data_IF_291082465322
#
_entry.id   IF_291082465322
#
_cell.length_a   1.000
_cell.length_b   1.000
_cell.length_c   1.000
_cell.angle_alpha   90.00
_cell.angle_beta   90.00
_cell.angle_gamma   90.00
#
_symmetry.space_group_name_H-M   'P 1'
#
loop_
_entity.id
_entity.type
_entity.pdbx_description
1 polymer ?
#
# COMPACT_ATOMS: atom_id res chain seq x y z
N UNK A 1 16.58 -6.22 11.39
CA UNK A 1 15.94 -6.58 12.39
C UNK A 1 15.70 -7.74 12.90
N UNK A 2 15.80 -8.40 14.08
CA UNK A 2 16.46 -9.74 14.82
C UNK A 2 14.79 -10.39 14.33
N UNK A 3 15.05 -11.79 14.72
CA UNK A 3 13.91 -12.17 14.17
C UNK A 3 12.71 -12.53 15.51
N UNK A 4 13.15 -11.55 16.45
CA UNK A 4 12.05 -11.50 17.67
C UNK A 4 11.82 -10.42 17.76
N UNK A 5 11.79 -9.45 16.29
CA UNK A 5 11.26 -8.15 16.22
C UNK A 5 12.08 -6.77 16.45
N UNK A 6 13.08 -7.26 16.84
CA UNK A 6 14.12 -5.90 17.89
C UNK A 6 14.55 -5.37 16.77
N UNK A 7 14.71 -3.99 16.77
CA UNK A 7 15.60 -3.30 16.28
C UNK A 7 16.85 -2.80 15.99
N UNK A 8 17.67 -3.62 15.32
CA UNK A 8 19.15 -3.52 15.54
C UNK A 8 20.27 -2.55 14.75
N UNK A 9 19.13 -1.86 14.01
CA UNK A 9 19.87 -0.86 12.66
C UNK A 9 19.98 -1.25 11.55
N UNK A 10 20.78 -0.85 10.69
CA UNK A 10 21.09 -1.53 9.03
C UNK A 10 22.28 -2.44 9.33
N UNK A 11 22.01 -3.52 8.21
CA UNK A 11 22.83 -4.53 8.08
C UNK A 11 24.70 -4.43 7.48
N UNK A 12 25.21 -3.92 8.23
CA UNK A 12 26.54 -3.55 7.03
C UNK A 12 27.07 -4.78 6.50
N UNK A 13 27.23 -6.00 7.34
CA UNK A 13 27.22 -7.31 6.15
C UNK A 13 26.87 -7.50 5.35
N UNK A 14 25.08 -7.05 5.07
CA UNK A 14 24.55 -7.45 4.02
C UNK A 14 24.85 -6.37 3.10
N UNK A 15 24.70 -5.08 3.10
CA UNK A 15 25.23 -4.17 2.25
C UNK A 15 26.50 -4.22 2.06
N UNK A 16 27.50 -4.96 2.42
CA UNK A 16 28.86 -5.53 2.30
C UNK A 16 28.69 -5.79 0.73
N UNK A 17 27.67 -7.26 1.05
CA UNK A 17 27.38 -8.57 0.48
C UNK A 17 26.63 -7.76 -1.55
N UNK A 18 26.63 -7.49 -1.31
CA UNK A 18 25.68 -6.25 -2.65
C UNK A 18 26.27 -5.33 -2.99
N UNK A 19 27.22 -5.10 -2.60
CA UNK A 19 28.43 -3.91 -3.18
C UNK A 19 28.04 -2.72 -2.91
N UNK A 20 27.09 -2.38 -1.54
CA UNK A 20 26.93 -0.85 -1.00
C UNK A 20 27.44 -0.52 0.17
N UNK A 21 28.62 -1.41 0.65
CA UNK A 21 29.33 -0.90 1.57
C UNK A 21 29.35 0.41 1.96
N UNK A 22 29.91 1.52 0.80
CA UNK A 22 29.94 3.17 1.29
C UNK A 22 28.47 3.36 1.86
N UNK A 23 27.58 2.65 1.73
CA UNK A 23 26.68 3.24 2.74
C UNK A 23 26.65 2.92 4.40
N UNK A 24 27.60 2.33 4.39
CA UNK A 24 27.69 2.12 5.98
C UNK A 24 28.65 2.97 6.78
N UNK A 25 29.42 3.97 5.75
CA UNK A 25 30.11 5.03 6.31
C UNK A 25 29.91 6.18 6.89
N UNK A 26 30.54 6.73 7.89
CA UNK A 26 30.45 7.55 8.72
C UNK A 26 28.99 7.38 9.44
N UNK A 27 28.54 5.98 9.54
CA UNK A 27 27.27 5.69 11.07
C UNK A 27 25.79 6.24 9.77
N UNK A 28 26.46 4.97 8.70
CA UNK A 28 25.29 5.38 7.66
C UNK A 28 24.62 6.82 7.44
N UNK A 29 25.70 7.89 7.83
CA UNK A 29 25.18 9.42 7.39
C UNK A 29 23.89 9.36 6.23
N UNK A 30 24.61 8.74 4.66
CA UNK A 30 23.67 9.08 3.37
C UNK A 30 22.27 8.40 3.73
N UNK A 31 22.11 7.57 4.65
CA UNK A 31 20.60 6.97 4.81
C UNK A 31 19.72 6.82 6.03
N UNK A 32 20.94 7.40 7.05
CA UNK A 32 20.47 7.42 8.17
C UNK A 32 20.63 6.29 9.24
N UNK A 33 21.30 7.02 10.11
CA UNK A 33 22.04 5.71 11.61
C UNK A 33 21.02 5.66 12.37
N UNK A 34 20.22 6.05 12.61
CA UNK A 34 18.77 5.90 13.55
C UNK A 34 18.07 5.24 12.85
N UNK A 35 17.29 3.59 13.27
CA UNK A 35 16.56 3.16 12.76
C UNK A 35 15.67 2.98 13.65
N UNK A 36 13.90 2.94 13.86
CA UNK A 36 13.60 2.40 14.92
C UNK A 36 12.03 1.13 14.35
N UNK A 37 11.14 1.10 15.03
CA UNK A 37 10.17 0.40 14.55
C UNK A 37 8.48 1.50 14.28
N UNK A 38 8.43 0.93 13.42
CA UNK A 38 7.10 1.29 12.99
C UNK A 38 6.34 2.19 14.15
N UNK A 39 5.63 3.49 14.08
CA UNK A 39 4.84 3.84 15.09
C UNK A 39 5.49 4.37 16.41
N UNK A 40 6.72 4.28 16.80
CA UNK A 40 7.64 4.87 17.38
C UNK A 40 7.78 6.46 17.41
N UNK A 41 7.75 6.94 18.65
CA UNK A 41 7.68 8.68 18.52
C UNK A 41 9.19 9.12 18.27
N UNK A 42 9.10 10.22 16.82
CA UNK A 42 10.20 10.87 16.73
C UNK A 42 10.49 12.06 17.78
N UNK A 43 11.20 12.03 18.62
CA UNK A 43 11.91 12.43 19.53
C UNK A 43 10.91 12.98 20.91
N UNK A 44 10.27 14.61 20.88
CA UNK A 44 9.36 14.71 21.36
C UNK A 44 8.18 15.38 20.84
N UNK A 45 8.01 15.23 19.40
CA UNK A 45 6.85 15.83 18.84
C UNK A 45 7.27 17.00 18.23
N UNK A 46 6.15 17.36 17.91
CA UNK A 46 6.30 18.52 16.94
C UNK A 46 7.03 19.60 17.83
N UNK A 47 8.09 20.59 16.95
CA UNK A 47 8.90 21.51 17.97
C UNK A 47 7.16 22.81 17.84
N UNK A 48 7.53 23.84 18.40
CA UNK A 48 6.86 25.24 18.58
C UNK A 48 6.72 26.33 17.25
N UNK A 49 7.50 26.38 16.49
CA UNK A 49 7.79 26.85 15.25
C UNK A 49 6.42 25.83 14.22
N UNK A 50 6.74 24.49 13.89
CA UNK A 50 6.02 23.73 13.01
C UNK A 50 4.74 23.33 13.83
N UNK A 51 4.60 23.68 14.68
CA UNK A 51 3.11 22.82 15.20
C UNK A 51 2.48 24.59 14.97
N UNK A 52 3.27 25.46 15.52
CA UNK A 52 2.59 27.22 14.78
C UNK A 52 2.27 27.14 13.46
N UNK A 53 3.02 26.79 12.47
CA UNK A 53 2.48 26.53 11.16
C UNK A 53 1.69 25.89 10.91
N UNK A 54 1.38 24.55 11.81
CA UNK A 54 -0.10 23.42 11.13
C UNK A 54 -0.89 23.71 11.77
N UNK A 55 -1.58 25.05 12.62
CA UNK A 55 -1.97 25.56 13.65
C UNK A 55 -2.33 24.01 15.01
N UNK A 56 -1.37 23.30 14.89
CA UNK A 56 -1.18 22.50 16.42
C UNK A 56 -0.79 22.46 17.60
N UNK A 57 -0.84 21.63 18.10
CA UNK A 57 0.07 21.89 19.88
C UNK A 57 1.68 21.76 19.60
N UNK A 58 2.30 22.84 19.87
CA UNK A 58 3.56 21.90 20.47
C UNK A 58 3.96 20.50 21.56
N UNK A 59 4.33 19.76 21.17
CA UNK A 59 4.62 18.24 21.62
C UNK A 59 3.32 17.27 20.79
N UNK A 60 2.66 17.82 19.66
CA UNK A 60 2.00 16.47 18.82
C UNK A 60 2.94 15.21 18.27
N UNK A 61 2.44 14.33 18.67
CA UNK A 61 3.35 13.29 18.49
C UNK A 61 3.17 13.09 17.23
N UNK A 62 4.86 13.02 16.51
CA UNK A 62 4.75 12.33 15.49
C UNK A 62 5.82 11.09 15.17
N UNK A 63 5.60 10.15 14.66
CA UNK A 63 5.89 8.90 14.44
C UNK A 63 6.55 8.55 13.22
N UNK A 64 7.62 7.46 13.30
CA UNK A 64 8.26 6.74 12.66
C UNK A 64 7.29 7.01 11.21
N UNK A 65 7.64 6.68 10.22
CA UNK A 65 7.07 6.73 8.64
C UNK A 65 6.80 5.42 8.47
N UNK A 66 5.56 5.11 7.61
CA UNK A 66 5.28 3.89 7.01
C UNK A 66 5.37 3.89 5.79
N UNK A 67 5.41 3.15 4.57
CA UNK A 67 5.56 3.30 2.68
C UNK A 67 3.83 3.48 3.33
N UNK A 68 3.57 4.39 1.99
CA UNK A 68 1.97 4.87 1.88
C UNK A 68 1.33 3.78 1.73
N UNK A 69 1.02 2.66 0.99
CA UNK A 69 0.04 1.41 0.51
C UNK A 69 0.58 0.44 2.26
N UNK A 70 1.58 0.68 2.81
CA UNK A 70 1.48 0.16 4.13
C UNK A 70 0.69 0.89 5.29
N UNK A 71 0.56 1.98 5.21
CA UNK A 71 -0.23 2.98 5.83
C UNK A 71 -1.43 3.12 5.47
N UNK A 72 -1.70 2.74 3.96
CA UNK A 72 -3.10 2.09 3.67
C UNK A 72 -3.59 1.31 4.26
N UNK A 73 -3.15 0.16 4.33
CA UNK A 73 -3.11 -1.14 4.95
C UNK A 73 -3.74 -1.05 6.31
N UNK A 74 -2.83 -0.47 6.91
CA UNK A 74 -3.01 -0.05 8.28
C UNK A 74 -4.67 0.35 8.64
N UNK A 75 -4.08 1.42 8.33
CA UNK A 75 -6.34 2.29 8.13
C UNK A 75 -7.24 1.39 7.91
N UNK A 76 -6.74 0.69 6.74
CA UNK A 76 -8.26 -0.42 6.39
C UNK A 76 -7.92 -1.56 7.28
N UNK A 77 -7.34 -2.52 7.99
CA UNK A 77 -6.63 -3.49 8.56
C UNK A 77 -7.55 -3.16 10.06
N UNK A 78 -7.32 -2.00 10.54
CA UNK A 78 -7.37 -1.16 12.14
C UNK A 78 -9.37 -1.15 11.90
N UNK A 79 -9.89 -0.43 10.41
CA UNK A 79 -11.00 0.31 10.77
C UNK A 79 -12.49 -0.23 11.57
N UNK A 80 -12.34 -2.06 11.56
CA UNK A 80 -13.26 -2.37 11.73
C UNK A 80 -13.09 -2.95 13.84
N UNK A 81 -11.79 -2.91 14.35
CA UNK A 81 -11.40 -3.32 15.15
C UNK A 81 -10.98 -4.37 15.52
N UNK A 82 -10.91 -5.43 16.46
CA UNK A 82 -10.75 -7.04 16.59
C UNK A 82 -9.09 -7.50 16.16
N UNK A 83 -8.97 -8.30 15.63
CA UNK A 83 -7.75 -9.26 15.12
C UNK A 83 -7.30 -9.13 13.65
N UNK A 84 -6.20 -8.32 13.65
CA UNK A 84 -6.29 -7.81 11.96
C UNK A 84 -5.75 -9.18 11.25
N UNK A 85 -4.89 -10.20 12.21
CA UNK A 85 -4.62 -11.21 11.29
C UNK A 85 -5.48 -11.87 10.51
N UNK A 86 -4.91 -12.45 9.09
CA UNK A 86 -5.73 -13.60 8.50
C UNK A 86 -6.92 -12.59 7.46
N UNK A 87 -6.76 -11.07 7.65
CA UNK A 87 -7.61 -9.24 7.20
C UNK A 87 -6.77 -9.61 5.95
N UNK A 88 -7.60 -9.66 4.65
CA UNK A 88 -6.94 -8.66 3.46
C UNK A 88 -7.11 -7.45 3.24
N UNK A 89 -5.95 -6.56 2.88
CA UNK A 89 -6.48 -5.48 2.99
C UNK A 89 -5.86 -5.29 0.91
N UNK A 90 -6.71 -4.13 0.65
CA UNK A 90 -6.65 -3.79 -0.77
C UNK A 90 -6.74 -2.52 -0.23
N UNK A 91 -4.89 -2.07 -0.92
CA UNK A 91 -4.87 -1.02 -1.42
C UNK A 91 -4.80 -0.31 -2.74
N UNK A 92 -6.32 0.12 -3.23
CA UNK A 92 -6.40 0.16 -4.21
C UNK A 92 -5.73 1.77 -5.07
N UNK A 93 -5.44 1.81 -6.29
CA UNK A 93 -4.88 3.32 -6.76
C UNK A 93 -4.55 3.00 -7.98
N UNK A 94 -3.21 3.68 -9.15
CA UNK A 94 -2.67 3.41 -10.20
C UNK A 94 -2.36 1.90 -10.11
N UNK A 95 -2.05 1.52 -9.47
CA UNK A 95 -2.12 0.10 -9.01
C UNK A 95 -2.76 -0.36 -7.26
N UNK A 96 -2.27 -2.00 -7.27
CA UNK A 96 -3.15 -2.16 -6.18
C UNK A 96 -2.34 -3.24 -5.57
N UNK A 97 -1.78 -2.90 -4.42
CA UNK A 97 -0.99 -3.86 -3.62
C UNK A 97 -2.27 -4.86 -2.34
N UNK A 98 -2.39 -5.79 -2.37
CA UNK A 98 -2.54 -7.12 -1.34
C UNK A 98 -2.07 -7.40 -0.49
N UNK A 99 -2.50 -7.19 0.50
CA UNK A 99 -1.52 -7.11 1.95
C UNK A 99 -2.17 -7.57 2.70
N UNK A 100 -2.11 -8.99 3.34
CA UNK A 100 -1.87 -10.14 4.53
C UNK A 100 -1.32 -9.71 5.63
N UNK A 101 -1.51 -9.47 6.74
CA UNK A 101 -0.75 -9.86 8.32
C UNK A 101 -0.76 -11.37 8.96
N UNK A 102 0.22 -11.77 9.22
CA UNK A 102 0.74 -12.86 10.03
C UNK A 102 0.95 -13.20 11.28
N UNK A 103 1.19 -13.68 12.41
CA UNK A 103 1.68 -13.68 13.20
C UNK A 103 2.80 -14.82 12.98
N UNK A 104 3.39 -15.23 12.02
CA UNK A 104 4.06 -16.33 11.75
C UNK A 104 4.82 -15.99 9.80
N UNK A 105 5.58 -15.79 9.93
CA UNK A 105 6.63 -16.10 8.65
C UNK A 105 5.79 -17.42 7.48
N UNK A 106 5.30 -16.56 6.42
CA UNK A 106 4.55 -17.60 5.83
C UNK A 106 5.10 -17.10 3.99
N UNK A 107 5.91 -18.52 3.53
CA UNK A 107 6.41 -18.49 2.26
C UNK A 107 5.44 -18.54 1.36
N UNK A 108 4.92 -17.82 0.69
CA UNK A 108 3.84 -17.88 -0.63
C UNK A 108 4.76 -17.84 -1.73
N UNK A 109 4.96 -18.78 -3.03
CA UNK A 109 5.55 -18.85 -4.37
C UNK A 109 4.68 -17.31 -4.80
N UNK A 110 5.28 -16.28 -5.56
CA UNK A 110 4.50 -15.46 -6.29
C UNK A 110 4.45 -13.89 -5.22
N UNK A 111 4.49 -14.24 -4.12
CA UNK A 111 4.01 -13.00 -3.02
C UNK A 111 5.45 -12.60 -2.54
N UNK A 112 5.28 -11.56 -1.99
CA UNK A 112 6.42 -10.85 -1.89
C UNK A 112 6.16 -10.62 -0.16
N UNK A 113 7.94 -10.35 0.55
CA UNK A 113 7.73 -11.26 1.96
C UNK A 113 7.90 -12.50 2.31
N UNK A 114 8.03 -12.97 3.63
CA UNK A 114 7.51 -12.42 4.47
C UNK A 114 8.18 -10.93 4.71
N UNK A 115 7.79 -10.04 5.22
CA UNK A 115 8.41 -8.75 6.24
C UNK A 115 7.78 -8.78 7.19
N UNK A 116 8.85 -8.55 8.18
CA UNK A 116 8.52 -8.55 9.87
C UNK A 116 8.52 -7.34 10.00
N UNK A 117 7.38 -6.74 11.21
CA UNK A 117 7.70 -5.61 11.18
C UNK A 117 7.11 -5.00 9.85
N UNK A 118 6.73 -4.86 9.62
CA UNK A 118 6.94 -3.51 8.08
C UNK A 118 5.53 -2.73 8.06
N UNK A 119 4.26 -3.14 9.13
CA UNK A 119 3.09 -2.22 8.68
C UNK A 119 2.68 -2.17 10.57
N UNK A 120 3.02 -3.48 11.28
CA UNK A 120 2.66 -3.21 13.29
C UNK A 120 3.73 -4.18 13.38
N UNK A 121 4.35 -3.71 14.78
CA UNK A 121 5.23 -4.40 15.24
C UNK A 121 5.22 -6.13 15.58
N UNK A 122 6.28 -6.74 15.36
CA UNK A 122 5.76 -8.50 15.53
C UNK A 122 5.16 -8.96 14.46
N UNK A 123 4.34 -8.56 13.75
CA UNK A 123 3.81 -8.99 12.64
C UNK A 123 4.38 -9.21 11.37
N UNK A 124 4.16 -10.14 10.56
CA UNK A 124 4.60 -10.47 9.53
C UNK A 124 3.74 -10.20 8.18
N UNK A 125 4.04 -9.32 7.46
CA UNK A 125 3.58 -8.44 6.20
C UNK A 125 4.05 -9.62 5.19
N UNK A 126 2.64 -10.09 3.84
CA UNK A 126 2.77 -10.52 2.59
C UNK A 126 2.24 -9.64 2.12
N UNK A 127 3.16 -9.80 0.94
CA UNK A 127 2.18 -9.04 -0.09
C UNK A 127 2.26 -9.34 -1.54
N UNK A 128 1.58 -9.20 -2.81
CA UNK A 128 0.95 -9.44 -3.44
C UNK A 128 0.91 -8.00 -4.37
N UNK A 129 1.06 -7.76 -5.78
CA UNK A 129 0.83 -6.39 -6.59
C UNK A 129 -0.04 -6.62 -7.54
N UNK A 130 -0.83 -5.83 -8.28
CA UNK A 130 -1.31 -5.86 -9.46
C UNK A 130 -0.44 -4.03 -10.00
N UNK A 131 0.42 -4.83 -11.42
CA UNK A 131 0.80 -3.33 -11.64
C UNK A 131 0.15 -2.21 -12.09
N UNK A 132 -1.15 -2.41 -12.65
CA UNK A 132 -1.89 -1.34 -13.28
C UNK A 132 -3.44 -1.85 -12.56
N UNK A 133 -4.19 -0.76 -11.94
CA UNK A 133 -5.21 -0.87 -11.70
C UNK A 133 -6.80 -0.42 -12.48
N UNK A 134 -6.43 1.09 -11.48
CA UNK A 134 -7.20 2.39 -12.44
C UNK A 134 -6.81 2.82 -13.90
N UNK A 135 -5.58 2.52 -13.93
CA UNK A 135 -5.46 2.98 -15.43
C UNK A 135 -5.57 1.71 -16.15
N UNK A 136 -5.31 0.90 -15.78
CA UNK A 136 -6.29 -0.33 -16.86
C UNK A 136 -7.69 -0.37 -17.00
N UNK A 137 -8.12 -0.16 -16.58
CA UNK A 137 -9.79 -0.06 -16.56
C UNK A 137 -10.06 1.19 -17.35
N UNK A 138 -9.29 2.47 -16.69
CA UNK A 138 -9.79 3.26 -17.78
C UNK A 138 -9.18 3.32 -19.09
N UNK A 139 -7.95 2.36 -19.36
CA UNK A 139 -7.80 1.87 -20.83
C UNK A 139 -8.82 1.00 -21.49
N UNK A 140 -9.38 -0.14 -20.82
CA UNK A 140 -10.18 -1.11 -21.50
C UNK A 140 -11.51 -0.15 -21.66
N UNK A 141 -12.10 0.67 -20.79
CA UNK A 141 -13.16 1.56 -20.96
C UNK A 141 -12.84 2.79 -22.31
N UNK A 142 -11.50 3.29 -22.47
CA UNK A 142 -11.56 4.20 -23.10
C UNK A 142 -10.78 3.90 -24.97
N UNK A 143 -10.70 2.76 -24.52
CA UNK A 143 -10.41 1.74 -26.22
C UNK A 143 -11.48 0.93 -26.42
N UNK A 144 -12.27 0.97 -25.84
CA UNK A 144 -13.57 -0.08 -26.03
C UNK A 144 -14.63 0.92 -27.32
N UNK A 145 -14.95 -0.21 -28.15
CA UNK A 145 -15.89 0.54 -29.42
C UNK A 145 -16.99 1.63 -28.78
N UNK A 146 -17.76 0.97 -28.18
CA UNK A 146 -18.65 1.78 -27.22
C UNK A 146 -18.34 2.56 -26.52
N UNK A 147 -16.92 3.65 -26.45
CA UNK A 147 -16.69 4.55 -25.36
C UNK A 147 -17.17 5.77 -25.95
N UNK A 148 -17.05 6.23 -26.99
CA UNK A 148 -18.06 7.60 -27.03
C UNK A 148 -19.24 7.57 -26.86
N UNK A 149 -20.41 7.02 -27.09
CA UNK A 149 -21.50 6.75 -26.98
C UNK A 149 -21.89 6.81 -24.98
N UNK A 150 -21.12 6.01 -24.43
CA UNK A 150 -21.19 6.25 -22.75
C UNK A 150 -20.79 7.53 -22.47
N UNK A 151 -19.42 8.11 -23.22
CA UNK A 151 -19.23 9.32 -23.13
C UNK A 151 -19.97 10.37 -23.17
N UNK A 152 -21.22 10.48 -24.34
CA UNK A 152 -21.43 11.09 -25.10
C UNK A 152 -22.98 11.14 -23.67
N UNK A 153 -23.98 10.16 -23.29
CA UNK A 153 -24.78 9.67 -22.12
C UNK A 153 -23.85 10.46 -20.77
N UNK A 154 -22.90 10.17 -20.71
CA UNK A 154 -22.11 10.77 -19.27
C UNK A 154 -22.35 12.14 -19.28
N UNK A 155 -21.45 12.96 -20.52
CA UNK A 155 -21.89 14.36 -20.66
C UNK A 155 -22.85 15.01 -20.57
N UNK A 156 -24.00 14.22 -21.52
CA UNK A 156 -25.78 14.71 -21.27
C UNK A 156 -26.40 14.84 -20.10
N UNK A 157 -25.69 13.79 -18.90
CA UNK A 157 -26.27 13.36 -17.29
C UNK A 157 -25.86 14.36 -16.62
N UNK A 158 -23.81 15.42 -17.04
CA UNK A 158 -23.67 15.88 -15.83
C UNK A 158 -23.26 14.72 -14.90
N UNK A 159 -22.44 13.64 -15.45
CA UNK A 159 -22.01 12.39 -14.63
C UNK A 159 -20.82 11.89 -14.93
N UNK A 160 -20.23 10.83 -14.20
CA UNK A 160 -18.87 10.43 -14.87
C UNK A 160 -18.88 8.92 -15.83
N UNK A 161 -18.52 8.54 -16.64
CA UNK A 161 -18.24 7.31 -17.54
C UNK A 161 -19.13 6.35 -16.78
N UNK A 162 -18.03 6.12 -15.29
CA UNK A 162 -18.61 5.21 -14.45
C UNK A 162 -19.71 4.68 -13.68
N UNK A 163 -20.03 6.08 -13.78
CA UNK A 163 -21.66 6.19 -13.19
C UNK A 163 -22.41 5.83 -14.33
N UNK A 164 -22.49 5.83 -15.67
CA UNK A 164 -23.14 5.05 -15.82
C UNK A 164 -22.65 3.45 -16.33
N UNK A 165 -21.36 3.49 -16.32
CA UNK A 165 -21.27 1.52 -16.60
C UNK A 165 -21.70 0.61 -15.23
N UNK A 166 -21.71 1.70 -13.99
CA UNK A 166 -22.49 0.63 -12.78
C UNK A 166 -24.03 0.65 -12.83
N UNK A 167 -24.58 1.69 -12.78
CA UNK A 167 -26.15 1.39 -13.37
C UNK A 167 -26.03 0.94 -14.75
N UNK A 168 -25.53 0.41 -15.43
CA UNK A 168 -25.72 -0.34 -16.68
C UNK A 168 -25.75 -1.99 -15.95
N UNK A 169 -24.67 -2.12 -15.19
CA UNK A 169 -24.38 -3.37 -14.33
C UNK A 169 -25.57 -3.94 -13.38
N UNK A 170 -25.74 -2.56 -12.57
CA UNK A 170 -27.50 -3.05 -11.55
C UNK A 170 -28.25 -3.30 -12.22
N UNK A 171 -28.47 -2.97 -12.98
CA UNK A 171 -29.54 -3.52 -14.84
C UNK A 171 -29.49 -4.62 -14.94
N UNK A 172 -28.63 -4.87 -14.87
CA UNK A 172 -27.92 -6.32 -15.99
C UNK A 172 -28.02 -7.33 -14.88
N UNK A 173 -27.55 -7.15 -13.74
CA UNK A 173 -27.54 -8.43 -12.97
C UNK A 173 -26.39 -8.72 -12.84
N UNK A 174 -25.60 -9.88 -12.06
CA UNK A 174 -24.66 -10.35 -11.61
C UNK A 174 -24.76 -11.32 -12.89
N UNK A 175 -25.53 -11.91 -13.39
CA UNK A 175 -25.81 -13.11 -14.08
C UNK A 175 -24.69 -12.88 -15.61
N UNK A 176 -24.65 -11.52 -15.87
CA UNK A 176 -23.82 -11.25 -17.24
C UNK A 176 -23.03 -11.13 -16.78
N UNK A 177 -22.22 -11.13 -15.92
CA UNK A 177 -20.77 -11.06 -15.38
C UNK A 177 -20.37 -12.60 -14.83
N UNK A 178 -20.84 -13.03 -14.35
CA UNK A 178 -20.62 -14.54 -13.61
C UNK A 178 -19.47 -15.85 -14.26
N UNK A 179 -19.82 -15.09 -15.61
CA UNK A 179 -18.87 -16.60 -16.18
C UNK A 179 -17.82 -15.88 -17.04
N UNK A 180 -17.59 -14.28 -16.60
CA UNK A 180 -16.69 -13.81 -17.33
C UNK A 180 -15.40 -13.43 -16.78
N UNK A 181 -14.35 -14.32 -16.57
CA UNK A 181 -13.05 -14.34 -16.10
C UNK A 181 -12.11 -13.40 -17.18
N UNK A 182 -11.52 -12.14 -16.20
CA UNK A 182 -10.11 -11.47 -16.68
C UNK A 182 -9.08 -11.69 -16.33
N UNK A 183 -7.95 -11.66 -16.98
CA UNK A 183 -6.97 -11.74 -16.22
C UNK A 183 -6.09 -10.10 -16.52
N UNK A 184 -6.04 -9.31 -15.98
CA UNK A 184 -6.07 -8.17 -16.51
C UNK A 184 -4.18 -7.62 -16.19
N UNK A 185 -3.26 -8.52 -16.39
CA UNK A 185 -1.97 -8.22 -16.18
C UNK A 185 -1.38 -7.87 -17.77
N UNK A 186 -1.72 -6.74 -18.61
CA UNK A 186 -1.35 -6.04 -19.68
C UNK A 186 -0.03 -5.25 -19.17
N UNK A 187 0.68 -5.26 -17.91
CA UNK A 187 1.83 -4.84 -17.83
C UNK A 187 2.69 -5.79 -17.32
N UNK A 188 2.30 -7.47 -17.22
CA UNK A 188 2.98 -8.64 -17.11
C UNK A 188 2.53 -8.55 -15.27
N UNK A 189 2.55 -10.25 -15.25
CA UNK A 189 3.10 -10.57 -13.61
C UNK A 189 4.35 -10.61 -13.00
N UNK A 190 4.66 -9.77 -11.67
CA UNK A 190 5.52 -9.34 -10.95
C UNK A 190 5.70 -10.51 -9.36
#
# INVERSE_FOLDING_TARGET
>A
MERDGTVTGWNSQFLTAIGLSELSEADFSRIGGRVEAPGEAVGSGLTEAVASELGLSPGTAVSTSLIDAHAGALGMLGCQGGDVVGRLGLVTGTSTCHMLLSSRPLLVPGVWGPFLSAVLPGLWLMEGGQSSTGGLIDHVITSHPAHSEVRQQAESRDCSVYTILEERLQLLGEEVTRDLHVYPDYHGNR
#
